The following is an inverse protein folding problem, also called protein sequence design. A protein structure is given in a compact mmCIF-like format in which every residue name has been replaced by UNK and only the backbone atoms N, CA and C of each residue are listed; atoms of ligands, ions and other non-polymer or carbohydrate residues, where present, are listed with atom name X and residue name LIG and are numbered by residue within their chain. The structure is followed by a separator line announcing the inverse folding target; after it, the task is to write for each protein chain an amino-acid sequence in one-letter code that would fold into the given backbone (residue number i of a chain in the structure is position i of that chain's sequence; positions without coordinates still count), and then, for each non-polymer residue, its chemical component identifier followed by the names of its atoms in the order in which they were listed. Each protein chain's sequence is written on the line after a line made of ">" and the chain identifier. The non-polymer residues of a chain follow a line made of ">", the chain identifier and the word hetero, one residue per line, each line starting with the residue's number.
data_IF_526073510411
#
_entry.id   IF_526073510411
#
_cell.length_a   1.000
_cell.length_b   1.000
_cell.length_c   1.000
_cell.angle_alpha   90.00
_cell.angle_beta   90.00
_cell.angle_gamma   90.00
#
_symmetry.space_group_name_H-M   'P 1'
#
loop_
_entity.id
_entity.type
_entity.pdbx_description
1 polymer ?
#
# COMPACT_ATOMS: atom_id res chain seq x y z
N UNK A 1 6.54 0.70 -1.72
CA UNK A 1 6.29 -0.45 -0.28
C UNK A 1 5.52 -0.07 0.63
N UNK A 2 5.42 -0.50 2.01
CA UNK A 2 4.99 -0.46 2.98
C UNK A 2 6.24 -0.47 4.05
N UNK A 3 7.74 0.07 3.46
CA UNK A 3 8.84 0.79 4.04
C UNK A 3 8.73 1.95 5.10
N UNK A 4 9.82 2.71 5.63
CA UNK A 4 9.72 3.59 6.09
C UNK A 4 10.13 4.86 5.26
N UNK A 5 10.41 5.03 4.50
CA UNK A 5 10.36 5.65 2.91
C UNK A 5 8.66 6.16 2.75
N UNK A 6 8.11 5.88 2.54
CA UNK A 6 6.62 5.88 3.36
C UNK A 6 6.37 7.02 4.00
N UNK A 7 6.62 6.91 5.33
CA UNK A 7 6.21 7.25 6.18
C UNK A 7 7.51 8.74 6.10
N UNK A 8 8.61 8.81 5.18
CA UNK A 8 8.98 10.00 5.54
C UNK A 8 8.09 10.65 4.12
N UNK A 9 7.89 10.38 3.36
CA UNK A 9 6.98 11.21 2.35
C UNK A 9 5.79 11.51 2.94
N UNK A 10 4.93 10.82 3.56
CA UNK A 10 3.62 11.14 3.98
C UNK A 10 3.92 12.17 4.75
N UNK A 11 4.84 12.16 5.62
CA UNK A 11 5.31 13.63 7.24
C UNK A 11 5.16 14.88 6.49
N UNK A 12 5.87 14.66 4.89
CA UNK A 12 6.41 15.99 3.95
C UNK A 12 5.29 16.31 2.74
N UNK A 13 3.48 15.79 3.74
CA UNK A 13 2.70 15.51 2.75
C UNK A 13 2.78 15.87 1.24
N UNK A 14 3.42 14.79 0.70
CA UNK A 14 3.81 14.39 -0.20
C UNK A 14 2.92 12.95 -1.07
N UNK A 15 1.94 13.40 -1.83
CA UNK A 15 1.21 12.12 -2.55
C UNK A 15 1.65 11.03 -2.74
N UNK A 16 0.92 9.59 -1.77
CA UNK A 16 2.17 8.35 -2.05
C UNK A 16 0.68 7.34 -2.92
N UNK A 17 1.17 6.38 -3.75
CA UNK A 17 0.54 5.05 -3.58
C UNK A 17 1.37 4.33 -2.98
N UNK A 18 0.57 4.01 -2.03
CA UNK A 18 1.50 2.56 -1.27
C UNK A 18 1.28 1.18 -1.67
N UNK A 19 2.37 0.02 -2.10
CA UNK A 19 1.86 -0.81 -2.32
C UNK A 19 1.58 -1.91 -1.13
N UNK A 20 0.71 -2.24 -0.67
CA UNK A 20 0.63 -3.50 0.40
C UNK A 20 0.30 -4.91 -0.17
N UNK A 21 0.91 -5.95 0.61
CA UNK A 21 1.62 -7.02 0.33
C UNK A 21 0.67 -7.48 1.81
N UNK A 22 1.51 -8.56 2.28
CA UNK A 22 0.94 -9.13 3.70
C UNK A 22 0.46 -8.41 5.13
N UNK A 23 1.13 -7.64 5.22
CA UNK A 23 1.12 -6.73 6.17
C UNK A 23 -0.50 -6.00 6.33
N UNK A 24 -1.31 -5.79 7.45
CA UNK A 24 -2.59 -5.20 7.78
C UNK A 24 -1.93 -3.83 7.68
N UNK A 25 -2.39 -2.93 6.20
CA UNK A 25 -2.59 -1.64 5.76
C UNK A 25 -3.01 -0.65 7.00
N UNK A 26 -4.04 -0.90 7.99
CA UNK A 26 -4.36 -0.30 9.14
C UNK A 26 -3.58 -0.15 10.80
N UNK A 27 -2.76 -0.66 10.25
CA UNK A 27 -1.29 -0.78 11.35
C UNK A 27 -0.32 -0.37 10.47
N UNK A 28 0.30 -0.59 10.04
CA UNK A 28 1.58 0.72 8.95
C UNK A 28 1.57 1.15 7.97
N UNK A 29 0.34 1.61 7.88
CA UNK A 29 0.32 2.16 6.52
C UNK A 29 0.10 3.60 6.71
N UNK A 30 -0.53 4.61 6.09
CA UNK A 30 0.01 5.93 6.06
C UNK A 30 -0.80 6.43 7.45
N UNK A 31 -0.12 7.41 8.26
CA UNK A 31 -0.80 8.26 8.94
C UNK A 31 -0.39 9.57 9.06
N UNK A 32 -1.31 10.73 9.75
CA UNK A 32 -2.51 10.28 9.62
C UNK A 32 -3.47 10.38 8.23
N UNK A 33 -4.30 9.36 8.34
CA UNK A 33 -5.39 9.38 7.25
C UNK A 33 -5.47 10.49 6.76
N UNK A 34 -4.99 10.16 4.95
CA UNK A 34 -5.45 11.45 4.22
C UNK A 34 -5.91 11.87 3.06
N UNK A 35 -6.24 12.50 2.13
CA UNK A 35 -6.57 12.14 0.96
C UNK A 35 -5.66 11.95 -0.24
N UNK A 36 -4.79 12.43 -0.08
CA UNK A 36 -3.17 12.42 -0.68
C UNK A 36 -2.27 11.15 -0.91
N UNK A 37 -2.90 10.62 -0.34
CA UNK A 37 -2.04 9.02 0.14
C UNK A 37 -3.14 7.78 -0.03
N UNK A 38 -2.43 6.93 -1.33
CA UNK A 38 -3.55 5.79 -1.42
C UNK A 38 -2.74 4.48 -1.11
N UNK A 39 -3.98 3.66 -0.59
CA UNK A 39 -2.76 2.17 -0.32
C UNK A 39 -3.65 1.31 -1.20
N UNK A 40 -2.28 0.97 -2.44
CA UNK A 40 -3.22 0.10 -3.27
C UNK A 40 -2.96 -1.18 -2.74
N UNK A 41 -3.79 -2.65 -2.74
CA UNK A 41 -3.38 -3.80 -2.12
C UNK A 41 -4.37 -4.39 -2.71
N UNK A 42 -4.15 -5.83 -2.86
CA UNK A 42 -5.85 -6.84 -3.29
C UNK A 42 -6.20 -7.30 -1.73
N UNK A 43 -7.19 -7.49 -2.12
CA UNK A 43 -8.58 -7.92 -0.93
C UNK A 43 -8.43 -9.79 -1.28
N UNK A 44 -7.71 -10.44 -0.53
CA UNK A 44 -7.60 -11.53 -0.30
C UNK A 44 -8.04 -12.33 0.59
N UNK A 45 -8.77 -13.65 0.61
CA UNK A 45 -8.83 -14.37 2.05
C UNK A 45 -7.95 -14.71 2.75
N UNK A 46 -6.67 -14.74 2.23
CA UNK A 46 -5.45 -14.87 2.92
C UNK A 46 -5.19 -13.79 3.79
N UNK A 47 -5.76 -12.11 3.77
CA UNK A 47 -4.75 -11.59 3.58
C UNK A 47 -5.51 -10.07 4.92
N UNK A 48 -5.00 -10.31 6.14
CA UNK A 48 -3.27 -10.17 6.44
C UNK A 48 -2.64 -11.46 6.33
N UNK A 49 -1.81 -11.79 5.99
CA UNK A 49 -0.85 -13.35 6.44
C UNK A 49 0.30 -12.68 7.17
N UNK A 50 1.31 -11.64 7.59
CA UNK A 50 1.59 -11.24 8.22
C UNK A 50 1.13 -10.67 9.76
N UNK A 51 1.24 -11.34 11.05
CA UNK A 51 0.35 -10.87 12.47
C UNK A 51 1.61 -11.29 13.49
N UNK A 52 1.84 -10.43 15.07
CA UNK A 52 2.63 -11.41 15.72
C UNK A 52 4.04 -11.15 15.27
N UNK A 53 4.59 -10.23 14.23
CA UNK A 53 5.86 -10.41 13.76
C UNK A 53 5.97 -11.88 13.09
N UNK A 54 5.35 -12.68 13.06
CA UNK A 54 5.07 -13.77 12.59
C UNK A 54 4.46 -13.89 10.83
N UNK A 55 4.96 -14.44 10.12
CA UNK A 55 4.77 -14.47 8.57
C UNK A 55 4.04 -15.75 8.16
N UNK A 56 2.82 -16.65 8.01
CA UNK A 56 2.40 -17.61 7.86
C UNK A 56 2.96 -18.44 6.30
N UNK A 57 3.00 -19.60 5.98
CA UNK A 57 3.13 -20.09 5.22
C UNK A 57 2.51 -19.85 3.87
N UNK A 58 3.39 -19.01 2.67
CA UNK A 58 2.60 -18.26 1.41
C UNK A 58 4.25 -18.69 0.46
N UNK A 59 3.50 -19.33 -0.50
CA UNK A 59 4.17 -19.80 -1.70
C UNK A 59 4.08 -19.06 -3.00
N UNK A 60 2.75 -18.35 -3.26
CA UNK A 60 2.70 -17.84 -4.41
C UNK A 60 2.76 -16.31 -4.43
N UNK A 61 2.73 -15.37 -3.21
CA UNK A 61 2.87 -14.57 -2.88
C UNK A 61 1.57 -13.17 -3.76
N UNK A 62 0.55 -13.96 -3.94
CA UNK A 62 -0.97 -13.49 -4.54
C UNK A 62 -1.31 -11.88 -4.10
N UNK A 63 -1.13 -11.50 -2.78
CA UNK A 63 -1.82 -9.76 -3.03
C UNK A 63 -0.23 -9.30 -3.17
N UNK A 64 0.68 -9.40 -3.80
CA UNK A 64 1.49 -8.86 -4.42
C UNK A 64 1.41 -9.06 -6.00
N UNK A 65 1.46 -10.21 -6.32
CA UNK A 65 1.94 -10.29 -7.67
C UNK A 65 0.41 -10.16 -8.76
N UNK A 66 -0.76 -10.13 -8.18
CA UNK A 66 -2.19 -9.92 -8.73
C UNK A 66 -2.45 -8.30 -8.85
N UNK A 67 -1.51 -7.87 -8.33
CA UNK A 67 -1.18 -5.92 -8.26
C UNK A 67 -0.66 -5.85 -10.00
N UNK A 68 -1.05 -5.65 -10.89
CA UNK A 68 -1.05 -4.89 -12.08
C UNK A 68 -0.87 -3.50 -12.45
N UNK A 69 0.40 -3.15 -13.15
CA UNK A 69 1.37 -1.76 -13.71
C UNK A 69 0.18 -0.95 -13.55
N UNK A 70 -1.23 -1.69 -14.56
CA UNK A 70 -2.04 -0.04 -15.10
C UNK A 70 -2.83 0.39 -13.02
N UNK A 71 -3.40 -0.27 -12.50
CA UNK A 71 -3.90 -0.33 -11.29
C UNK A 71 -3.01 0.93 -10.95
N UNK A 72 -2.06 0.56 -10.71
CA UNK A 72 -0.39 1.51 -9.80
C UNK A 72 -0.52 2.75 -10.88
N UNK A 73 -0.19 2.81 -11.74
CA UNK A 73 -0.59 3.92 -12.97
C UNK A 73 -1.74 4.84 -12.93
N UNK A 74 -3.07 4.29 -12.79
CA UNK A 74 -4.34 4.66 -12.73
C UNK A 74 -4.22 5.73 -11.55
N UNK A 75 -3.74 5.36 -10.60
CA UNK A 75 -3.66 5.64 -8.76
C UNK A 75 -2.91 7.24 -8.78
N UNK A 76 -1.48 6.40 -9.50
CA UNK A 76 -0.49 8.12 -9.59
C UNK A 76 -1.38 9.28 -10.46
N UNK A 77 -1.86 8.73 -12.06
CA UNK A 77 -2.24 9.47 -12.59
C UNK A 77 -3.66 10.70 -11.96
N UNK A 78 -4.10 9.85 -11.23
CA UNK A 78 -5.33 10.76 -10.34
C UNK A 78 -4.71 10.87 -9.14
N UNK A 79 -3.32 11.14 -8.59
CA UNK A 79 -3.31 12.18 -7.20
C UNK A 79 -2.37 13.27 -8.26
N UNK A 80 -1.80 12.77 -9.03
CA UNK A 80 -0.87 13.86 -10.06
C UNK A 80 -1.95 15.15 -10.44
N UNK A 81 -3.11 14.75 -11.00
CA UNK A 81 -4.65 15.32 -11.16
C UNK A 81 -4.44 16.52 -10.35
N UNK A 82 -5.01 15.57 -9.11
CA UNK A 82 -5.57 16.63 -8.09
C UNK A 82 -4.34 17.44 -7.35
N UNK A 83 -3.12 17.71 -7.84
CA UNK A 83 -2.22 18.60 -7.68
C UNK A 83 -2.31 20.05 -7.98
N UNK A 84 -2.87 20.00 -9.39
CA UNK A 84 -3.16 21.22 -10.67
C UNK A 84 -4.32 21.78 -10.14
#
# INVERSE_FOLDING_TARGET
>A
NDGGALHIAVSQNTPTVSIFGPVDDKVYGPYPPNKANYVLKKDLDCRPCYQDFKYKPCHNRRCLKEIEVDEVLDKVKRLLKDRV
#
